data_IF_050943850616
#
_entry.id   IF_050943850616
#
_cell.length_a   1.000
_cell.length_b   1.000
_cell.length_c   1.000
_cell.angle_alpha   90.00
_cell.angle_beta   90.00
_cell.angle_gamma   90.00
#
_symmetry.space_group_name_H-M   'P 1'
#
loop_
_entity.id
_entity.type
_entity.pdbx_description
1 polymer ?
#
# COMPACT_ATOMS: atom_id res chain seq x y z
N UNK A 1 31.84 2.28 -5.84
CA UNK A 1 32.38 2.04 -4.27
C UNK A 1 32.43 0.90 -3.71
N UNK A 2 33.41 0.34 -3.40
CA UNK A 2 33.23 -1.25 -2.26
C UNK A 2 32.41 -0.98 -1.10
N UNK A 3 31.50 -1.35 -1.07
CA UNK A 3 30.92 -1.79 0.36
C UNK A 3 31.87 -2.14 1.60
N UNK A 4 32.09 -0.91 2.43
CA UNK A 4 32.72 -1.86 3.53
C UNK A 4 32.22 -2.85 4.13
N UNK A 5 32.05 -4.34 4.12
CA UNK A 5 30.63 -5.31 4.97
C UNK A 5 31.41 -5.54 6.43
N UNK A 6 32.95 -5.19 6.71
CA UNK A 6 33.46 -5.41 7.94
C UNK A 6 32.74 -4.85 9.27
N UNK A 7 31.97 -3.86 8.93
CA UNK A 7 31.50 -2.82 9.68
C UNK A 7 30.28 -3.59 9.94
N UNK A 8 29.55 -3.89 8.97
CA UNK A 8 28.12 -4.80 9.29
C UNK A 8 27.59 -5.91 10.02
N UNK A 9 29.10 -6.71 9.63
CA UNK A 9 29.30 -7.46 10.30
C UNK A 9 29.51 -7.52 12.38
N UNK A 10 29.85 -6.62 13.31
CA UNK A 10 30.33 -6.07 14.40
C UNK A 10 28.87 -6.26 14.61
N UNK A 11 27.98 -5.25 13.68
CA UNK A 11 26.94 -4.76 14.24
C UNK A 11 25.35 -5.55 14.28
N UNK A 12 25.63 -6.63 13.40
CA UNK A 12 24.55 -7.60 13.06
C UNK A 12 24.44 -8.77 13.74
N UNK A 13 26.02 -9.64 14.01
CA UNK A 13 26.46 -10.82 14.64
C UNK A 13 26.30 -11.44 13.48
N UNK A 14 26.36 -11.33 11.99
CA UNK A 14 26.11 -12.43 11.20
C UNK A 14 26.96 -12.48 10.45
N UNK A 15 27.50 -13.77 9.68
CA UNK A 15 29.01 -13.87 9.01
C UNK A 15 28.88 -13.43 8.01
N UNK A 16 30.09 -13.18 7.41
CA UNK A 16 30.23 -12.01 6.07
C UNK A 16 29.64 -12.57 5.03
N UNK A 17 30.03 -13.92 4.96
CA UNK A 17 29.68 -14.86 3.79
C UNK A 17 28.42 -14.95 3.32
N UNK A 18 27.33 -14.78 4.75
CA UNK A 18 25.76 -15.00 5.09
C UNK A 18 25.32 -13.85 4.02
N UNK A 19 25.60 -12.37 4.20
CA UNK A 19 25.42 -11.06 3.93
C UNK A 19 26.11 -11.17 2.53
N UNK A 20 27.31 -11.32 1.94
CA UNK A 20 28.10 -11.76 0.56
C UNK A 20 26.67 -12.42 -0.37
N UNK A 21 25.99 -13.21 0.38
CA UNK A 21 25.29 -14.48 -0.35
C UNK A 21 23.89 -13.47 -0.64
N UNK A 22 23.47 -12.89 0.55
CA UNK A 22 22.51 -12.35 0.70
C UNK A 22 21.99 -11.46 -0.43
N UNK A 23 22.85 -10.58 -0.54
CA UNK A 23 23.23 -9.72 -1.79
C UNK A 23 23.13 -10.07 -3.00
N UNK A 24 24.25 -11.32 -3.25
CA UNK A 24 24.20 -11.48 -4.14
C UNK A 24 22.65 -12.12 -4.85
N UNK A 25 22.42 -12.68 -3.79
CA UNK A 25 20.82 -13.59 -4.34
C UNK A 25 19.85 -12.40 -4.39
N UNK A 26 19.68 -10.78 -3.77
CA UNK A 26 19.02 -9.91 -3.98
C UNK A 26 19.36 -9.38 -5.42
N UNK A 27 21.11 -9.06 -5.72
CA UNK A 27 20.91 -9.08 -7.52
C UNK A 27 20.06 -9.51 -8.41
N UNK A 28 20.38 -10.86 -7.93
CA UNK A 28 19.41 -11.97 -9.33
C UNK A 28 18.14 -11.95 -9.07
N UNK A 29 17.59 -11.35 -7.81
CA UNK A 29 16.07 -11.35 -7.84
C UNK A 29 15.86 -9.78 -8.53
N UNK A 30 16.72 -8.63 -8.18
CA UNK A 30 16.03 -7.26 -8.87
C UNK A 30 16.50 -7.54 -10.27
N UNK A 31 17.13 -8.78 -10.92
CA UNK A 31 17.54 -8.92 -12.38
C UNK A 31 16.04 -9.51 -12.91
N UNK A 32 15.68 -10.18 -12.13
CA UNK A 32 14.40 -11.49 -12.69
C UNK A 32 13.55 -10.43 -12.62
N UNK A 33 13.40 -9.67 -11.57
CA UNK A 33 12.18 -8.66 -11.03
C UNK A 33 12.17 -7.88 -12.64
N UNK A 34 13.18 -7.10 -12.97
CA UNK A 34 13.22 -6.20 -14.03
C UNK A 34 12.96 -7.05 -15.28
N UNK A 35 13.14 -8.28 -15.50
CA UNK A 35 12.99 -8.87 -16.44
C UNK A 35 11.71 -9.56 -16.72
N UNK A 36 10.95 -9.66 -15.61
CA UNK A 36 9.54 -9.99 -15.56
C UNK A 36 8.78 -8.50 -16.04
N UNK A 37 9.14 -7.58 -15.28
CA UNK A 37 8.55 -6.32 -15.56
C UNK A 37 8.89 -5.83 -17.25
N UNK A 38 9.66 -6.51 -17.64
CA UNK A 38 10.22 -6.27 -19.19
C UNK A 38 8.63 -7.25 -19.63
N UNK A 39 8.50 -8.34 -19.86
CA UNK A 39 8.25 -9.51 -20.48
C UNK A 39 6.14 -9.29 -20.07
N UNK A 40 6.31 -8.44 -19.10
CA UNK A 40 4.82 -8.03 -19.23
C UNK A 40 4.61 -6.61 -19.45
N UNK A 41 5.29 -6.17 -20.19
CA UNK A 41 4.87 -4.85 -20.04
C UNK A 41 5.03 -3.76 -18.91
N UNK A 42 5.26 -4.27 -18.14
CA UNK A 42 5.06 -3.09 -17.24
C UNK A 42 6.25 -2.06 -16.65
N UNK A 43 6.87 -2.12 -17.42
CA UNK A 43 7.95 -0.94 -17.66
C UNK A 43 7.65 0.42 -18.05
N UNK A 44 6.05 0.23 -18.83
CA UNK A 44 5.40 1.30 -19.04
C UNK A 44 5.46 2.31 -17.82
N UNK A 45 5.95 3.73 -17.71
CA UNK A 45 5.74 4.62 -17.38
C UNK A 45 5.47 4.82 -15.37
N UNK A 46 5.17 3.79 -15.06
CA UNK A 46 4.60 3.80 -14.00
C UNK A 46 3.07 4.50 -13.82
N UNK A 47 2.83 4.88 -15.13
CA UNK A 47 1.36 5.33 -15.54
C UNK A 47 -0.07 4.03 -15.15
N UNK A 48 -0.36 4.46 -14.13
CA UNK A 48 -1.87 4.13 -13.85
C UNK A 48 -2.76 5.23 -13.54
N UNK A 49 -3.71 5.27 -14.45
CA UNK A 49 -4.92 6.17 -14.98
C UNK A 49 -5.39 5.99 -13.17
N UNK A 50 -6.04 4.47 -13.26
CA UNK A 50 -7.04 5.10 -11.79
C UNK A 50 -6.43 5.11 -10.44
N UNK A 51 -4.94 5.06 -10.01
CA UNK A 51 -3.90 5.42 -8.98
C UNK A 51 -4.15 6.95 -9.72
N UNK A 52 -3.82 7.26 -10.82
CA UNK A 52 -4.11 8.80 -10.69
C UNK A 52 -5.04 9.84 -10.20
N UNK A 53 -6.78 9.39 -10.46
CA UNK A 53 -7.30 9.53 -10.23
C UNK A 53 -8.23 9.47 -9.09
N UNK A 54 -7.67 8.09 -8.20
CA UNK A 54 -8.48 7.71 -7.18
C UNK A 54 -7.97 8.85 -5.82
N UNK A 55 -7.21 9.84 -5.88
CA UNK A 55 -6.89 10.75 -5.01
C UNK A 55 -8.10 11.62 -5.09
N UNK A 56 -8.77 11.70 -5.72
CA UNK A 56 -10.10 12.91 -5.95
C UNK A 56 -11.47 12.79 -6.08
N UNK A 57 -11.44 10.97 -5.86
CA UNK A 57 -12.58 10.39 -5.92
C UNK A 57 -12.90 9.10 -4.63
N UNK A 58 -14.16 8.61 -3.76
CA UNK A 58 -14.11 7.91 -3.12
C UNK A 58 -13.79 6.76 -3.36
N UNK A 59 -12.89 5.74 -3.07
CA UNK A 59 -12.27 4.85 -3.40
C UNK A 59 -13.68 3.61 -3.86
N UNK A 60 -14.53 3.51 -2.69
CA UNK A 60 -15.30 2.70 -2.99
C UNK A 60 -16.21 2.68 -4.53
N UNK A 61 -16.65 4.24 -4.72
CA UNK A 61 -17.53 4.62 -5.77
C UNK A 61 -17.09 4.40 -7.28
N UNK A 62 -15.54 4.30 -6.96
CA UNK A 62 -14.36 4.64 -8.35
C UNK A 62 -14.43 2.74 -8.17
N UNK A 63 -14.38 1.65 -7.45
CA UNK A 63 -14.22 0.31 -7.53
C UNK A 63 -15.53 0.02 -8.24
N UNK A 64 -17.06 0.47 -7.74
CA UNK A 64 -18.42 0.02 -8.18
C UNK A 64 -18.61 0.32 -9.70
N UNK A 65 -17.71 1.68 -9.86
CA UNK A 65 -18.05 2.11 -11.58
C UNK A 65 -17.08 1.28 -12.02
N UNK A 66 -15.96 0.93 -11.80
CA UNK A 66 -15.39 0.21 -12.99
C UNK A 66 -15.80 -1.07 -13.39
N UNK A 67 -16.32 -1.78 -11.74
CA UNK A 67 -16.55 -3.14 -11.73
C UNK A 67 -17.85 -3.14 -12.62
N UNK A 68 -19.26 -2.32 -12.66
CA UNK A 68 -20.09 -1.78 -13.29
C UNK A 68 -19.81 -1.69 -14.60
N UNK A 69 -18.94 -1.23 -15.21
CA UNK A 69 -18.26 -0.87 -16.83
C UNK A 69 -18.05 -2.11 -17.05
N UNK A 70 -17.29 -3.14 -16.18
CA UNK A 70 -16.87 -4.41 -16.66
C UNK A 70 -18.19 -5.93 -16.92
N UNK A 71 -18.76 -5.40 -15.93
CA UNK A 71 -19.98 -6.12 -16.11
C UNK A 71 -21.10 -5.82 -16.99
N UNK A 72 -21.38 -4.61 -17.31
CA UNK A 72 -22.22 -4.22 -17.89
C UNK A 72 -22.37 -4.66 -19.84
N UNK A 73 -23.32 -5.28 -19.85
CA UNK A 73 -23.08 -5.79 -21.40
C UNK A 73 -23.49 -4.35 -22.47
N UNK A 74 -23.52 -3.64 -21.54
CA UNK A 74 -24.29 -2.60 -22.70
C UNK A 74 -23.51 -1.09 -22.89
N UNK A 75 -22.41 -1.74 -21.63
CA UNK A 75 -21.57 -0.50 -21.86
C UNK A 75 -20.64 0.05 -23.10
N UNK A 76 -20.48 0.86 -23.38
CA UNK A 76 -19.99 1.03 -25.03
C UNK A 76 -18.50 0.74 -24.82
N UNK A 77 -18.44 -0.08 -25.54
CA UNK A 77 -16.75 -0.42 -25.14
C UNK A 77 -16.15 -1.28 -24.74
N UNK A 78 -16.00 -1.10 -23.10
CA UNK A 78 -15.38 -1.97 -21.96
C UNK A 78 -16.36 -3.27 -21.75
N UNK A 79 -18.02 -2.96 -21.56
CA UNK A 79 -18.15 -4.27 -20.86
C UNK A 79 -18.75 -5.24 -22.74
N UNK A 80 -18.54 -6.66 -21.70
CA UNK A 80 -18.62 -7.52 -22.75
C UNK A 80 -19.62 -9.10 -22.01
N UNK A 81 -20.91 -9.12 -23.01
CA UNK A 81 -21.59 -10.29 -22.35
C UNK A 81 -20.96 -11.01 -21.88
N UNK A 82 -19.97 -12.06 -22.64
CA UNK A 82 -18.83 -12.69 -21.73
C UNK A 82 -18.77 -12.69 -20.47
N UNK A 83 -18.24 -11.33 -19.60
CA UNK A 83 -18.04 -11.00 -18.00
C UNK A 83 -19.11 -11.52 -17.05
N UNK A 84 -20.25 -11.35 -17.96
CA UNK A 84 -21.12 -12.07 -16.77
C UNK A 84 -21.31 -13.64 -16.95
N UNK A 85 -20.71 -14.07 -17.66
CA UNK A 85 -21.05 -15.82 -17.75
C UNK A 85 -18.93 -15.75 -16.84
N UNK A 86 -18.54 -15.09 -17.28
CA UNK A 86 -17.27 -15.38 -16.44
C UNK A 86 -17.33 -14.90 -15.11
N UNK A 87 -18.10 -14.09 -14.48
CA UNK A 87 -18.44 -13.60 -13.44
C UNK A 87 -19.35 -14.57 -12.47
N UNK A 88 -20.07 -14.97 -12.99
CA UNK A 88 -21.04 -16.81 -12.70
C UNK A 88 -20.30 -17.61 -12.32
N UNK A 89 -19.35 -18.16 -13.44
CA UNK A 89 -18.55 -18.81 -13.00
C UNK A 89 -17.46 -18.81 -11.83
N UNK A 90 -16.98 -17.87 -11.89
CA UNK A 90 -16.13 -17.16 -11.16
C UNK A 90 -17.18 -17.47 -9.37
N UNK A 91 -18.05 -17.14 -9.24
CA UNK A 91 -18.77 -17.38 -8.10
C UNK A 91 -19.32 -18.97 -7.53
N UNK A 92 -19.49 -19.85 -8.49
CA UNK A 92 -20.03 -20.94 -8.26
C UNK A 92 -18.49 -21.94 -8.09
N UNK A 93 -16.90 -21.17 -8.44
CA UNK A 93 -16.07 -21.91 -7.51
C UNK A 93 -16.15 -21.63 -6.26
N UNK A 94 -16.72 -20.77 -5.71
CA UNK A 94 -16.28 -20.18 -4.30
C UNK A 94 -17.62 -20.91 -3.62
N UNK A 95 -18.73 -21.24 -4.39
CA UNK A 95 -20.01 -21.98 -4.17
C UNK A 95 -20.21 -22.77 -5.05
N UNK A 96 -20.19 -23.66 -5.08
CA UNK A 96 -20.63 -24.68 -6.14
C UNK A 96 -21.82 -24.81 -6.58
N UNK A 97 -22.81 -24.65 -5.33
CA UNK A 97 -24.59 -24.76 -5.26
C UNK A 97 -25.27 -24.08 -6.28
N UNK A 98 -24.17 -22.87 -6.53
CA UNK A 98 -24.75 -21.69 -6.87
C UNK A 98 -25.16 -21.75 -8.44
N UNK A 99 -26.82 -21.57 -8.29
CA UNK A 99 -27.55 -21.58 -9.46
C UNK A 99 -27.97 -20.29 -10.14
N UNK A 100 -28.13 -19.59 -10.62
CA UNK A 100 -27.82 -18.34 -11.48
C UNK A 100 -28.48 -18.50 -13.30
N UNK A 101 -29.63 -18.13 -13.72
CA UNK A 101 -29.83 -18.12 -14.95
C UNK A 101 -30.56 -16.76 -15.71
N UNK A 102 -29.81 -16.35 -16.76
CA UNK A 102 -29.92 -15.05 -16.88
C UNK A 102 -30.29 -15.36 -18.78
N UNK A 103 -31.85 -15.51 -18.33
CA UNK A 103 -32.62 -15.76 -19.94
C UNK A 103 -33.34 -15.02 -20.72
N UNK A 104 -33.06 -13.72 -20.45
CA UNK A 104 -33.53 -12.40 -21.06
C UNK A 104 -32.03 -11.22 -20.98
N UNK A 105 -32.67 -9.94 -21.27
CA UNK A 105 -31.53 -9.20 -21.03
C UNK A 105 -30.99 -9.01 -19.73
N UNK A 106 -29.47 -8.74 -19.71
CA UNK A 106 -29.31 -8.85 -18.29
C UNK A 106 -29.13 -7.18 -18.35
N UNK A 107 -29.59 -6.40 -17.27
CA UNK A 107 -29.14 -5.44 -16.72
C UNK A 107 -28.07 -5.19 -15.47
N UNK A 108 -27.19 -4.38 -15.92
CA UNK A 108 -26.14 -3.97 -14.49
C UNK A 108 -26.42 -2.50 -13.71
N UNK A 109 -27.17 -2.15 -12.90
CA UNK A 109 -27.20 -0.84 -12.68
C UNK A 109 -26.33 -0.70 -11.56
N UNK A 110 -25.53 0.64 -10.89
CA UNK A 110 -25.57 0.83 -9.66
C UNK A 110 -26.20 1.97 -9.29
N UNK A 111 -26.03 2.00 -7.65
CA UNK A 111 -26.52 3.20 -6.79
C UNK A 111 -27.93 2.47 -6.88
N UNK A 112 -28.79 1.49 -7.66
CA UNK A 112 -30.37 1.43 -7.72
C UNK A 112 -31.12 1.05 -5.90
N UNK A 113 -31.02 2.26 -5.58
CA UNK A 113 -31.49 1.89 -4.31
C UNK A 113 -30.53 1.64 -3.03
N UNK A 114 -29.33 2.57 -3.34
CA UNK A 114 -28.20 2.61 -3.06
C UNK A 114 -27.73 0.82 -2.92
N UNK A 115 -27.95 0.01 -3.29
CA UNK A 115 -27.24 -1.10 -3.94
C UNK A 115 -26.02 -0.46 -4.57
N UNK A 116 -24.29 -1.07 -4.30
CA UNK A 116 -23.66 -0.27 -5.07
C UNK A 116 -23.48 -0.85 -6.71
N UNK A 117 -24.12 -2.33 -6.81
CA UNK A 117 -24.30 -3.05 -8.04
C UNK A 117 -25.24 -3.88 -7.59
N UNK A 118 -25.93 -3.87 -9.02
CA UNK A 118 -27.29 -4.80 -9.08
C UNK A 118 -27.45 -5.40 -10.16
N UNK A 119 -27.40 -6.90 -10.28
CA UNK A 119 -27.17 -7.63 -11.85
C UNK A 119 -28.36 -8.19 -11.60
N UNK A 120 -29.50 -7.90 -13.10
CA UNK A 120 -30.53 -9.01 -13.43
C UNK A 120 -31.18 -8.95 -14.29
N UNK A 121 -31.81 -10.18 -14.29
CA UNK A 121 -32.82 -10.36 -15.62
C UNK A 121 -33.76 -9.60 -15.41
N UNK A 122 -33.98 -8.87 -16.57
CA UNK A 122 -34.99 -7.76 -17.42
C UNK A 122 -36.54 -8.11 -17.18
N UNK A 123 -36.68 -9.66 -17.08
CA UNK A 123 -37.81 -10.57 -17.40
C UNK A 123 -38.30 -10.20 -15.62
N UNK A 124 -39.94 -10.61 -15.41
CA UNK A 124 -40.98 -10.96 -14.30
C UNK A 124 -39.97 -11.86 -13.85
N UNK A 125 -39.85 -12.16 -12.68
CA UNK A 125 -39.41 -13.26 -11.25
C UNK A 125 -38.21 -13.25 -11.91
N UNK A 126 -36.94 -12.26 -13.13
CA UNK A 126 -35.95 -12.74 -13.29
C UNK A 126 -34.84 -12.76 -11.75
N UNK A 127 -33.33 -13.65 -12.32
CA UNK A 127 -32.84 -13.45 -11.04
C UNK A 127 -31.90 -12.27 -10.90
N UNK A 128 -31.23 -12.38 -10.21
CA UNK A 128 -30.52 -11.16 -9.62
C UNK A 128 -29.54 -11.61 -8.68
N UNK A 129 -28.06 -10.54 -8.93
CA UNK A 129 -27.49 -10.76 -7.90
C UNK A 129 -27.27 -9.49 -7.38
N UNK A 130 -27.05 -9.21 -5.92
CA UNK A 130 -26.60 -8.19 -5.33
C UNK A 130 -25.01 -7.99 -5.02
N UNK A 131 -24.10 -6.90 -5.51
CA UNK A 131 -23.47 -7.08 -5.00
C UNK A 131 -23.17 -5.42 -4.10
N UNK A 132 -22.50 -5.69 -2.85
CA UNK A 132 -22.07 -4.88 -1.95
C UNK A 132 -20.30 -4.75 -2.17
N UNK A 133 -20.22 -3.31 -2.32
CA UNK A 133 -18.41 -3.14 -2.22
C UNK A 133 -17.90 -2.45 -0.52
N UNK A 134 -16.98 -3.34 -0.08
CA UNK A 134 -15.84 -2.97 0.87
C UNK A 134 -14.83 -2.97 0.68
N UNK A 135 -14.34 -3.15 -0.30
CA UNK A 135 -12.85 -2.78 -1.12
C UNK A 135 -11.84 -1.85 -0.14
N UNK A 136 -12.74 -0.87 0.48
CA UNK A 136 -11.79 0.48 1.31
C UNK A 136 -12.44 0.15 2.10
N UNK A 137 -12.35 -1.03 3.08
CA UNK A 137 -13.24 -0.88 4.51
C UNK A 137 -13.89 -0.11 5.06
N UNK A 138 -14.82 0.15 3.93
CA UNK A 138 -16.22 0.85 4.86
C UNK A 138 -16.75 0.46 6.14
N UNK A 139 -17.40 0.58 6.70
CA UNK A 139 -18.14 0.26 8.15
C UNK A 139 -19.64 0.15 7.17
N UNK A 140 -20.06 -1.40 7.76
CA UNK A 140 -21.28 -1.89 7.48
C UNK A 140 -22.45 -0.59 8.00
N UNK A 141 -23.55 -0.60 7.71
CA UNK A 141 -24.98 0.00 7.75
C UNK A 141 -25.49 -0.54 8.07
N UNK A 142 -26.83 -0.23 9.28
CA UNK A 142 -27.57 -0.97 9.74
C UNK A 142 -28.56 -1.22 8.73
N UNK A 143 -28.83 -2.90 9.03
CA UNK A 143 -29.58 -3.30 7.86
C UNK A 143 -29.52 -3.35 6.74
N UNK A 144 -28.01 -2.96 6.06
CA UNK A 144 -28.15 -2.54 4.57
C UNK A 144 -28.17 -3.43 3.48
N UNK A 145 -27.40 -4.62 3.88
CA UNK A 145 -27.79 -6.21 3.07
C UNK A 145 -29.45 -6.60 3.41
N UNK A 146 -30.52 -6.57 4.35
CA UNK A 146 -31.49 -6.37 4.62
C UNK A 146 -32.34 -5.72 3.60
N UNK A 147 -31.91 -4.57 3.92
CA UNK A 147 -32.78 -3.75 3.08
C UNK A 147 -32.60 -3.89 1.46
N UNK A 148 -31.57 -3.86 0.82
CA UNK A 148 -31.38 -4.41 -0.37
C UNK A 148 -32.15 -5.58 -1.11
N UNK A 149 -31.98 -6.59 -0.26
CA UNK A 149 -32.68 -8.32 -0.44
C UNK A 149 -34.27 -7.80 -0.86
N UNK A 150 -34.72 -7.13 0.22
CA UNK A 150 -36.14 -6.88 -0.07
C UNK A 150 -36.72 -6.07 -1.11
N UNK A 151 -36.18 -4.76 -1.51
CA UNK A 151 -36.21 -3.95 -2.25
C UNK A 151 -36.17 -4.93 -3.38
N UNK A 152 -35.16 -5.53 -3.55
CA UNK A 152 -34.82 -6.21 -5.03
C UNK A 152 -35.70 -7.45 -4.91
N UNK A 153 -35.93 -8.12 -4.17
CA UNK A 153 -37.47 -8.99 -4.11
C UNK A 153 -38.71 -8.43 -4.38
N UNK A 154 -39.44 -7.58 -2.87
CA UNK A 154 -40.65 -7.24 -3.11
C UNK A 154 -41.14 -6.11 -3.98
N UNK A 155 -39.88 -4.92 -4.23
CA UNK A 155 -40.18 -3.54 -4.73
C UNK A 155 -40.05 -4.49 -6.45
N UNK A 156 -38.42 -4.92 -7.02
CA UNK A 156 -38.35 -4.99 -8.38
C UNK A 156 -38.99 -6.11 -8.51
N UNK A 157 -39.89 -7.09 -7.77
CA UNK A 157 -40.52 -8.52 -8.08
C UNK A 157 -39.27 -9.41 -8.70
N UNK A 158 -37.62 -9.49 -8.11
CA UNK A 158 -36.84 -9.96 -9.19
C UNK A 158 -36.39 -11.36 -8.08
N UNK A 159 -35.52 -12.60 -8.08
CA UNK A 159 -34.92 -13.76 -7.34
C UNK A 159 -33.55 -13.56 -7.13
N UNK A 160 -33.46 -13.26 -5.80
CA UNK A 160 -32.03 -12.77 -5.40
C UNK A 160 -31.05 -14.42 -5.60
N UNK A 161 -30.17 -14.39 -6.20
CA UNK A 161 -30.02 -15.70 -6.29
C UNK A 161 -28.70 -15.80 -5.24
N UNK A 162 -27.45 -14.26 -5.54
CA UNK A 162 -26.34 -14.34 -4.64
C UNK A 162 -26.56 -12.82 -3.97
N UNK A 163 -26.05 -12.58 -3.12
CA UNK A 163 -25.65 -11.74 -2.44
C UNK A 163 -23.54 -11.58 -2.87
N UNK A 164 -23.35 -10.36 -2.92
CA UNK A 164 -21.78 -10.89 -3.40
C UNK A 164 -21.33 -9.63 -2.03
N UNK A 165 -20.60 -10.28 -0.96
CA UNK A 165 -19.90 -8.98 -0.55
C UNK A 165 -18.77 -9.04 -0.31
N UNK A 166 -17.84 -7.94 -1.26
CA UNK A 166 -16.74 -7.82 -1.75
C UNK A 166 -15.79 -6.89 -0.92
N UNK A 167 -14.78 -7.42 -0.43
CA UNK A 167 -13.76 -7.26 0.10
C UNK A 167 -12.52 -6.79 -0.51
N UNK A 168 -11.26 -6.06 0.01
CA UNK A 168 -9.97 -6.13 -0.12
C UNK A 168 -9.47 -7.40 0.25
N UNK A 169 -9.07 -7.66 1.37
CA UNK A 169 -9.08 -8.99 2.10
C UNK A 169 -9.67 -9.82 2.59
N UNK A 170 -9.52 -11.19 3.29
CA UNK A 170 -10.54 -11.57 3.56
C UNK A 170 -10.63 -11.75 5.01
N UNK A 171 -9.88 -11.10 5.82
CA UNK A 171 -9.91 -10.26 7.07
C UNK A 171 -11.28 -9.17 7.47
N UNK A 172 -11.43 -8.88 6.22
CA UNK A 172 -12.50 -7.90 6.22
C UNK A 172 -13.82 -8.81 6.14
N UNK A 173 -14.50 -9.17 7.57
CA UNK A 173 -15.68 -9.55 7.35
C UNK A 173 -17.18 -9.16 7.41
N UNK A 174 -18.32 -9.59 6.96
CA UNK A 174 -19.46 -8.43 7.56
C UNK A 174 -19.49 -8.74 8.72
N UNK A 175 -19.97 -7.69 9.31
CA UNK A 175 -20.75 -7.55 10.43
C UNK A 175 -22.18 -8.14 10.01
N UNK A 176 -22.47 -9.48 10.52
CA UNK A 176 -24.10 -9.73 10.02
C UNK A 176 -25.01 -9.34 11.30
N UNK A 177 -24.54 -8.84 12.47
CA UNK A 177 -25.55 -8.84 13.35
C UNK A 177 -26.05 -6.99 13.09
N UNK A 178 -25.37 -6.09 12.76
CA UNK A 178 -25.65 -5.29 11.80
C UNK A 178 -26.12 -4.96 10.36
N UNK A 179 -25.32 -5.84 9.49
CA UNK A 179 -26.01 -5.69 8.21
C UNK A 179 -27.04 -6.77 7.46
N UNK A 180 -27.42 -6.97 8.39
CA UNK A 180 -28.52 -8.66 8.12
C UNK A 180 -29.57 -8.33 9.56
N UNK A 181 -30.47 -7.34 9.67
CA UNK A 181 -31.55 -7.70 10.82
C UNK A 181 -32.68 -8.47 10.50
N UNK A 182 -33.05 -8.54 8.95
CA UNK A 182 -34.20 -8.73 8.23
C UNK A 182 -33.62 -9.27 7.77
N UNK A 183 -34.88 -10.81 7.59
CA UNK A 183 -34.65 -11.76 6.32
C UNK A 183 -33.26 -12.63 6.89
N UNK A 184 -32.77 -12.83 7.85
CA UNK A 184 -31.58 -13.16 8.08
C UNK A 184 -30.66 -14.92 7.48
N UNK A 185 -32.33 -15.42 7.82
CA UNK A 185 -31.93 -17.09 7.14
C UNK A 185 -31.98 -17.15 5.80
N UNK A 186 -32.54 -16.20 4.97
CA UNK A 186 -32.39 -16.74 4.07
C UNK A 186 -31.42 -15.74 3.25
N UNK A 187 -30.90 -14.71 3.93
CA UNK A 187 -30.00 -13.76 2.98
C UNK A 187 -28.44 -14.46 3.39
N UNK A 188 -28.45 -15.41 4.47
CA UNK A 188 -27.21 -16.18 5.02
C UNK A 188 -26.99 -17.23 4.37
N UNK A 189 -28.24 -17.78 3.26
CA UNK A 189 -27.72 -19.02 2.30
C UNK A 189 -27.42 -18.52 0.94
N UNK A 190 -27.71 -16.99 1.04
CA UNK A 190 -27.31 -16.74 -0.68
C UNK A 190 -26.21 -15.90 -0.64
N UNK A 191 -25.56 -15.54 0.63
CA UNK A 191 -24.43 -14.47 0.75
C UNK A 191 -23.01 -15.47 0.57
N UNK A 192 -22.03 -14.40 -0.33
CA UNK A 192 -20.89 -14.86 -0.75
C UNK A 192 -20.10 -14.07 -0.79
N UNK A 193 -18.93 -14.26 0.77
CA UNK A 193 -17.83 -13.40 0.31
C UNK A 193 -16.81 -13.55 -0.31
N UNK A 194 -16.18 -12.32 -1.13
CA UNK A 194 -15.38 -12.47 -2.15
C UNK A 194 -14.67 -11.74 -1.93
N UNK A 195 -13.25 -11.63 -1.61
CA UNK A 195 -11.97 -10.90 -1.59
C UNK A 195 -11.38 -10.51 -2.69
N UNK A 196 -10.59 -9.47 -2.72
CA UNK A 196 -10.14 -9.17 -3.95
C UNK A 196 -8.67 -9.92 -3.85
N UNK A 197 -7.98 -10.21 -3.26
CA UNK A 197 -7.25 -11.04 -3.05
C UNK A 197 -7.10 -12.20 -1.68
N UNK A 198 -7.33 -13.67 -1.89
CA UNK A 198 -7.13 -14.41 -1.08
C UNK A 198 -5.80 -15.94 -1.52
N UNK A 199 -5.76 -16.54 -0.85
CA UNK A 199 -4.46 -17.54 -0.77
C UNK A 199 -5.21 -18.03 -1.99
N UNK A 200 -5.81 -19.05 -2.24
CA UNK A 200 -6.50 -20.04 -3.80
C UNK A 200 -6.81 -18.47 -4.63
N UNK A 201 -5.82 -18.64 -5.35
CA UNK A 201 -6.20 -17.55 -6.17
C UNK A 201 -6.65 -17.59 -7.33
N UNK A 202 -7.77 -18.06 -7.67
CA UNK A 202 -8.81 -19.10 -8.60
C UNK A 202 -9.62 -18.64 -8.21
N UNK A 203 -9.76 -18.18 -6.47
CA UNK A 203 -11.39 -17.74 -5.81
C UNK A 203 -11.32 -16.45 -5.66
N UNK A 204 -9.93 -15.51 -5.89
CA UNK A 204 -9.79 -14.40 -5.72
C UNK A 204 -10.82 -13.40 -7.01
N UNK A 205 -10.93 -12.34 -6.56
CA UNK A 205 -11.90 -11.51 -6.97
C UNK A 205 -10.67 -11.09 -8.81
N UNK A 206 -9.35 -10.66 -8.17
CA UNK A 206 -8.33 -10.18 -9.29
C UNK A 206 -7.96 -11.42 -10.11
N UNK A 207 -7.59 -12.52 -9.60
CA UNK A 207 -7.06 -13.79 -10.10
C UNK A 207 -8.02 -14.28 -11.10
N UNK A 208 -9.21 -14.65 -10.27
CA UNK A 208 -9.85 -15.55 -10.84
C UNK A 208 -11.16 -14.81 -11.39
N UNK A 209 -11.36 -13.69 -11.28
CA UNK A 209 -12.27 -12.90 -12.23
C UNK A 209 -11.83 -11.83 -12.61
N UNK A 210 -10.93 -10.65 -12.84
CA UNK A 210 -10.30 -9.58 -13.15
C UNK A 210 -9.35 -10.21 -14.39
N UNK A 211 -8.61 -11.04 -14.26
CA UNK A 211 -7.12 -11.88 -15.11
C UNK A 211 -8.29 -12.45 -15.93
N UNK A 212 -9.32 -13.32 -15.90
CA UNK A 212 -10.06 -14.02 -16.20
C UNK A 212 -10.63 -13.49 -17.78
N UNK A 213 -11.16 -12.29 -17.17
CA UNK A 213 -11.40 -11.19 -18.54
C UNK A 213 -10.34 -10.20 -19.15
N UNK A 214 -9.29 -10.09 -18.65
CA UNK A 214 -7.92 -10.03 -19.43
C UNK A 214 -7.74 -10.91 -20.59
N UNK A 215 -7.33 -12.17 -20.11
CA UNK A 215 -7.55 -12.98 -20.88
C UNK A 215 -8.63 -13.99 -22.14
N UNK A 216 -9.45 -13.21 -21.43
CA UNK A 216 -10.77 -13.58 -22.78
C UNK A 216 -10.43 -12.78 -23.90
N UNK A 217 -10.52 -11.15 -23.39
CA UNK A 217 -10.01 -10.04 -24.14
C UNK A 217 -9.11 -9.87 -25.61
N UNK A 218 -7.58 -10.55 -24.63
CA UNK A 218 -6.52 -10.99 -25.65
C UNK A 218 -6.29 -12.01 -26.40
N UNK A 219 -7.68 -13.00 -26.68
CA UNK A 219 -8.05 -13.75 -27.38
C UNK A 219 -9.37 -13.59 -28.23
N UNK A 220 -9.86 -12.06 -27.99
CA UNK A 220 -11.17 -12.11 -29.21
C UNK A 220 -10.14 -10.91 -30.10
N UNK A 221 -10.86 -10.48 -30.93
CA UNK A 221 -10.76 -9.41 -31.67
C UNK A 221 -10.75 -7.67 -31.32
N UNK A 222 -11.53 -7.88 -29.87
CA UNK A 222 -11.60 -6.78 -28.95
C UNK A 222 -10.36 -5.83 -29.36
N UNK A 223 -10.69 -4.78 -28.85
CA UNK A 223 -9.51 -3.53 -29.10
C UNK A 223 -8.86 -3.61 -27.63
N UNK A 224 -7.57 -3.67 -28.26
CA UNK A 224 -6.22 -3.00 -27.45
C UNK A 224 -6.55 -2.40 -26.26
N UNK A 225 -6.76 -1.29 -26.58
CA UNK A 225 -7.64 -0.39 -25.30
C UNK A 225 -8.03 -0.99 -24.29
N UNK A 226 -9.48 -1.81 -24.40
CA UNK A 226 -10.09 -2.53 -23.45
C UNK A 226 -9.44 -3.18 -22.54
N UNK A 227 -8.36 -4.43 -23.02
CA UNK A 227 -7.50 -4.71 -22.34
C UNK A 227 -6.53 -4.00 -21.63
N UNK A 228 -6.08 -2.96 -22.22
CA UNK A 228 -5.28 -2.29 -21.29
C UNK A 228 -5.93 -1.71 -20.27
N UNK A 229 -7.50 -1.32 -20.26
CA UNK A 229 -8.47 -0.50 -19.08
C UNK A 229 -8.63 -1.46 -17.65
N UNK A 230 -8.71 -3.16 -18.66
CA UNK A 230 -8.81 -4.12 -17.35
C UNK A 230 -7.33 -3.97 -17.24
N UNK A 231 -6.32 -4.32 -17.68
CA UNK A 231 -4.88 -4.79 -16.56
C UNK A 231 -4.47 -3.86 -16.42
N UNK A 232 -4.73 -2.32 -16.34
CA UNK A 232 -4.64 -1.63 -15.54
C UNK A 232 -5.63 -1.36 -14.22
N UNK A 233 -6.75 -1.96 -13.90
CA UNK A 233 -7.43 -1.50 -13.07
C UNK A 233 -7.33 -2.35 -12.00
N UNK A 234 -6.57 -4.31 -13.00
CA UNK A 234 -6.32 -5.03 -12.28
C UNK A 234 -4.67 -4.78 -11.25
N UNK A 235 -3.89 -4.19 -12.21
CA UNK A 235 -2.80 -3.48 -11.76
C UNK A 235 -2.90 -2.25 -10.39
N UNK A 236 -3.74 -1.77 -10.35
CA UNK A 236 -4.59 -0.81 -9.27
C UNK A 236 -4.95 -1.87 -7.71
N UNK A 237 -5.83 -2.88 -8.01
CA UNK A 237 -6.08 -3.59 -7.53
C UNK A 237 -4.67 -4.06 -6.78
N UNK A 238 -3.61 -4.51 -7.74
CA UNK A 238 -2.70 -5.00 -6.59
C UNK A 238 -1.74 -3.89 -5.53
N UNK A 239 -2.26 -2.86 -5.91
CA UNK A 239 -1.34 -1.70 -5.45
C UNK A 239 -2.49 -1.56 -4.11
N UNK A 240 -3.35 -1.90 -4.24
CA UNK A 240 -4.07 -1.41 -2.95
C UNK A 240 -4.01 -2.63 -2.10
N UNK A 241 -3.48 -3.71 -2.71
CA UNK A 241 -4.07 -5.09 -2.04
C UNK A 241 -2.30 -4.77 -0.96
N UNK A 242 -1.43 -4.05 -1.30
CA UNK A 242 0.03 -4.10 -0.74
C UNK A 242 0.68 -4.76 -1.09
N UNK A 243 0.22 -5.08 -2.78
CA UNK A 243 1.08 -6.17 -3.32
C UNK A 243 1.48 -5.17 -4.43
N UNK A 244 2.08 -4.18 -4.05
CA UNK A 244 2.88 -3.67 -4.87
C UNK A 244 3.66 -5.17 -5.54
N UNK A 245 4.09 -5.21 -7.16
CA UNK A 245 4.32 -6.05 -7.70
C UNK A 245 5.95 -6.78 -7.10
N UNK A 246 6.79 -5.95 -6.47
CA UNK A 246 7.41 -6.29 -5.27
C UNK A 246 7.11 -7.42 -4.37
N UNK A 247 6.22 -6.79 -3.77
CA UNK A 247 5.84 -7.84 -2.20
C UNK A 247 5.03 -9.13 -2.97
N UNK A 248 4.53 -9.38 -4.53
CA UNK A 248 4.50 -10.76 -4.85
C UNK A 248 5.62 -11.24 -5.76
N UNK A 249 6.42 -10.74 -6.03
CA UNK A 249 7.61 -11.20 -6.73
C UNK A 249 8.25 -11.28 -5.14
N UNK A 250 8.26 -10.59 -3.62
CA UNK A 250 8.88 -10.62 -2.86
C UNK A 250 8.24 -12.56 -2.20
N UNK A 251 7.14 -12.79 -1.87
CA UNK A 251 6.62 -13.94 -1.84
C UNK A 251 6.69 -14.94 -2.44
N UNK A 252 6.87 -14.86 -3.63
CA UNK A 252 7.61 -16.10 -4.85
C UNK A 252 9.01 -16.21 -4.49
N UNK A 253 10.15 -15.27 -4.31
CA UNK A 253 11.26 -15.31 -3.69
C UNK A 253 11.37 -16.02 -1.87
N UNK A 254 10.07 -15.20 -1.49
CA UNK A 254 10.39 -16.08 0.11
C UNK A 254 10.05 -17.47 -0.32
N UNK A 255 9.19 -18.26 -0.88
CA UNK A 255 8.38 -19.15 -1.68
C UNK A 255 9.92 -20.19 -1.80
N UNK A 256 10.81 -19.54 -2.82
CA UNK A 256 11.79 -19.79 -3.47
C UNK A 256 12.71 -20.19 -1.84
N UNK A 257 12.88 -19.43 -1.59
CA UNK A 257 14.06 -19.07 -0.68
C UNK A 257 13.46 -20.82 0.77
N UNK A 258 12.26 -20.88 1.17
CA UNK A 258 11.20 -21.46 2.34
C UNK A 258 11.46 -23.08 1.26
N UNK A 259 11.47 -23.44 0.03
CA UNK A 259 11.75 -24.23 -0.46
C UNK A 259 12.77 -25.24 -0.32
N UNK A 260 14.03 -24.21 -0.36
CA UNK A 260 15.12 -24.44 -0.94
C UNK A 260 16.03 -24.67 0.36
N UNK A 261 15.30 -24.56 1.34
CA UNK A 261 15.72 -24.33 3.08
C UNK A 261 16.97 -23.85 3.53
N UNK A 262 16.68 -22.46 2.86
CA UNK A 262 17.55 -21.30 2.95
C UNK A 262 17.06 -20.20 4.10
N UNK A 263 16.48 -21.55 5.53
CA UNK A 263 15.98 -20.51 6.48
C UNK A 263 17.35 -19.33 7.14
N UNK A 264 18.70 -19.83 7.34
CA UNK A 264 19.48 -18.95 7.77
C UNK A 264 19.75 -17.52 7.10
N UNK A 265 19.01 -17.39 5.35
CA UNK A 265 19.35 -16.33 4.56
C UNK A 265 17.78 -15.59 4.93
N UNK A 266 16.69 -15.82 5.16
CA UNK A 266 15.83 -15.79 5.74
C UNK A 266 15.72 -14.67 7.69
N UNK A 267 16.78 -15.49 8.34
CA UNK A 267 17.04 -15.19 9.36
C UNK A 267 17.70 -13.94 9.58
N UNK A 268 18.86 -13.84 8.29
CA UNK A 268 19.58 -12.57 8.19
C UNK A 268 18.71 -11.57 7.90
N UNK A 269 17.97 -11.78 6.98
CA UNK A 269 16.86 -10.63 6.52
C UNK A 269 16.47 -9.86 7.42
N UNK A 270 15.41 -11.09 8.76
CA UNK A 270 15.33 -10.57 9.76
C UNK A 270 16.05 -9.66 10.41
N UNK A 271 16.97 -10.41 10.53
CA UNK A 271 17.89 -9.40 11.65
C UNK A 271 18.37 -7.81 10.75
N UNK A 272 18.57 -7.96 9.46
CA UNK A 272 18.66 -6.87 8.46
C UNK A 272 18.01 -6.14 8.82
N UNK A 273 16.79 -6.58 8.65
CA UNK A 273 15.24 -5.50 8.67
C UNK A 273 15.14 -4.72 10.19
N UNK A 274 15.14 -6.02 11.38
CA UNK A 274 15.26 -5.12 12.59
C UNK A 274 16.45 -4.22 12.97
N UNK A 275 17.88 -4.65 12.41
CA UNK A 275 19.03 -3.45 12.44
C UNK A 275 19.06 -2.59 11.38
N UNK A 276 18.14 -2.56 10.14
CA UNK A 276 18.11 -1.47 9.71
C UNK A 276 18.49 -0.08 10.22
N UNK A 277 17.26 0.18 10.95
CA UNK A 277 17.82 1.76 11.36
C UNK A 277 19.15 2.12 12.14
N UNK A 278 19.78 0.71 12.84
CA UNK A 278 20.51 0.89 13.80
C UNK A 278 22.02 1.14 12.42
N UNK A 279 21.97 0.29 11.26
CA UNK A 279 22.72 0.35 10.50
C UNK A 279 23.39 1.78 9.48
N UNK A 280 21.89 1.78 9.21
CA UNK A 280 21.64 3.57 8.73
C UNK A 280 22.16 4.56 9.32
N UNK A 281 21.77 4.38 10.89
CA UNK A 281 22.26 5.73 12.00
C UNK A 281 23.53 5.35 12.07
N UNK A 282 24.10 4.49 12.44
CA UNK A 282 26.01 3.62 12.31
C UNK A 282 26.90 4.28 10.81
N UNK A 283 25.91 4.23 9.24
CA UNK A 283 26.79 5.01 8.48
C UNK A 283 26.13 6.61 8.41
N UNK A 284 25.41 6.74 8.77
CA UNK A 284 25.81 8.14 8.59
C UNK A 284 26.62 8.89 9.79
N UNK A 285 26.52 8.52 11.19
CA UNK A 285 27.54 8.17 11.85
C UNK A 285 29.69 8.01 11.35
N UNK A 286 29.61 7.25 10.80
CA UNK A 286 30.64 6.92 10.33
C UNK A 286 31.31 8.24 9.16
N UNK A 287 30.43 8.62 8.31
CA UNK A 287 30.19 9.49 7.54
C UNK A 287 30.65 11.07 7.85
N UNK A 288 29.70 10.79 8.91
CA UNK A 288 29.72 12.10 9.64
C UNK A 288 31.04 12.57 10.42
N UNK A 289 31.74 11.62 10.86
CA UNK A 289 32.95 11.60 12.04
C UNK A 289 33.64 11.33 10.84
N UNK A 290 34.18 10.87 9.51
CA UNK A 290 35.22 10.90 8.99
C UNK A 290 34.93 12.62 8.16
N UNK A 291 33.87 13.31 8.36
CA UNK A 291 33.92 14.83 7.66
C UNK A 291 34.14 15.60 8.74
N UNK A 292 33.52 15.58 9.74
CA UNK A 292 33.31 16.11 11.29
C UNK A 292 33.42 15.66 12.48
N UNK A 293 34.41 16.09 13.25
CA UNK A 293 34.70 15.74 15.27
C UNK A 293 33.31 16.19 15.74
N UNK A 294 33.13 14.88 16.73
CA UNK A 294 31.88 15.62 17.48
C UNK A 294 30.31 15.20 17.57
N UNK A 295 30.63 13.92 16.65
CA UNK A 295 29.03 13.11 16.96
C UNK A 295 29.47 12.21 17.76
N UNK A 296 27.66 12.01 18.55
CA UNK A 296 28.21 11.13 19.84
C UNK A 296 26.36 10.40 19.47
N UNK A 297 26.37 9.08 20.34
CA UNK A 297 25.60 8.22 20.01
C UNK A 297 24.86 8.49 21.58
N UNK A 298 23.48 8.98 21.83
CA UNK A 298 22.86 8.59 23.10
C UNK A 298 22.87 7.27 23.66
N UNK A 299 22.78 6.41 24.79
CA UNK A 299 22.50 5.41 25.32
C UNK A 299 21.37 4.73 24.25
N UNK A 300 22.48 3.08 24.10
CA UNK A 300 21.33 2.15 23.47
C UNK A 300 19.93 2.52 22.99
N UNK A 301 18.91 2.47 24.02
CA UNK A 301 18.03 2.73 23.56
C UNK A 301 16.91 4.18 22.50
N UNK A 302 17.89 5.14 22.73
CA UNK A 302 17.00 6.47 21.76
C UNK A 302 17.00 6.46 20.53
N UNK A 303 17.71 5.65 19.53
CA UNK A 303 17.59 5.44 18.38
C UNK A 303 18.33 6.59 17.46
N UNK A 304 19.35 7.93 17.97
CA UNK A 304 19.39 8.91 17.02
C UNK A 304 20.82 8.95 17.22
N UNK A 305 21.13 9.56 15.92
CA UNK A 305 22.35 10.37 16.04
C UNK A 305 22.37 11.54 16.12
N UNK A 306 23.52 12.27 16.93
CA UNK A 306 23.37 13.62 16.88
C UNK A 306 24.73 14.21 17.14
N UNK A 307 24.83 15.47 16.72
CA UNK A 307 26.04 16.84 16.51
C UNK A 307 25.58 17.64 17.90
N UNK A 308 26.39 18.21 18.77
CA UNK A 308 26.29 19.39 19.57
C UNK A 308 26.50 19.94 18.83
N UNK A 309 26.06 21.66 19.11
CA UNK A 309 26.59 22.56 18.12
C UNK A 309 26.14 23.82 18.83
N UNK A 310 26.11 23.59 19.67
CA UNK A 310 25.25 24.97 20.84
C UNK A 310 25.61 24.16 22.29
N UNK A 311 25.69 24.92 23.64
CA UNK A 311 25.34 24.40 25.32
C UNK A 311 24.65 23.26 25.30
N UNK A 312 23.63 23.10 24.85
CA UNK A 312 21.54 22.82 24.76
C UNK A 312 21.01 22.73 23.14
N UNK A 313 22.26 22.60 22.53
CA UNK A 313 20.96 22.63 21.06
C UNK A 313 22.02 21.54 20.20
N UNK A 314 21.49 20.13 20.11
CA UNK A 314 22.49 19.94 18.72
C UNK A 314 21.46 19.25 17.56
N UNK A 315 22.02 19.30 16.43
CA UNK A 315 21.54 18.67 15.39
C UNK A 315 21.59 16.63 15.17
N UNK A 316 20.26 16.92 15.00
CA UNK A 316 20.15 15.20 15.07
C UNK A 316 18.92 14.35 14.08
N UNK A 317 19.58 13.52 13.30
CA UNK A 317 18.61 12.54 12.80
C UNK A 317 18.59 11.32 13.67
N UNK A 318 16.83 10.71 13.71
CA UNK A 318 16.18 9.82 14.64
C UNK A 318 15.94 8.93 13.25
N UNK A 319 15.83 7.79 13.88
CA UNK A 319 15.99 6.40 13.24
C UNK A 319 14.32 6.41 13.12
N UNK A 320 13.35 7.23 13.27
CA UNK A 320 12.49 7.24 12.98
C UNK A 320 12.43 8.31 11.75
N UNK A 321 12.61 8.65 11.08
CA UNK A 321 12.66 9.09 9.84
C UNK A 321 12.48 11.07 10.22
N UNK A 322 12.88 11.43 11.69
CA UNK A 322 12.92 12.80 12.19
C UNK A 322 14.48 13.16 12.07
N UNK A 323 14.38 14.45 11.35
CA UNK A 323 15.79 15.26 11.25
C UNK A 323 15.42 16.53 11.89
N UNK A 324 16.57 17.36 12.90
CA UNK A 324 15.94 18.41 13.03
C UNK A 324 17.18 19.09 14.56
N UNK A 325 16.67 19.87 14.85
CA UNK A 325 17.03 20.30 16.14
C UNK A 325 16.62 19.85 17.64
N UNK A 326 17.45 18.81 18.43
CA UNK A 326 17.26 18.51 19.45
C UNK A 326 17.51 18.93 21.02
N UNK A 327 17.32 18.91 22.15
CA UNK A 327 18.04 19.45 23.56
C UNK A 327 19.18 18.67 23.03
N UNK A 328 20.33 19.27 23.41
CA UNK A 328 21.56 17.87 23.72
C UNK A 328 20.94 16.80 24.91
N UNK A 329 21.64 16.11 24.88
CA UNK A 329 21.20 15.09 26.36
C UNK A 329 22.18 15.12 27.47
N UNK A 330 21.25 15.43 27.89
CA UNK A 330 22.26 15.37 30.27
C UNK A 330 22.16 16.93 30.11
N UNK A 331 21.24 17.93 29.12
CA UNK A 331 20.84 19.33 29.30
C UNK A 331 19.58 19.36 29.67
N UNK A 332 18.79 20.44 30.55
CA UNK A 332 18.11 21.04 31.24
C UNK A 332 17.13 21.46 29.67
N UNK A 333 15.72 20.78 29.19
CA UNK A 333 15.03 21.58 28.71
C UNK A 333 14.56 23.03 28.34
N UNK A 334 14.94 23.45 29.56
CA UNK A 334 14.49 25.23 29.80
C UNK A 334 15.70 25.98 29.12
N UNK A 335 16.67 25.66 28.25
CA UNK A 335 17.84 26.72 27.59
C UNK A 335 17.18 26.32 26.38
N UNK A 336 16.81 24.71 25.66
CA UNK A 336 16.72 24.64 24.52
C UNK A 336 15.24 25.34 24.34
N UNK A 337 13.93 25.16 25.37
CA UNK A 337 12.98 26.29 25.14
C UNK A 337 13.45 27.83 24.60
N UNK A 338 14.01 28.41 25.42
CA UNK A 338 14.75 30.02 25.73
C UNK A 338 15.01 29.66 23.22
N UNK A 339 15.44 29.21 23.00
CA UNK A 339 15.80 29.16 21.45
C UNK A 339 14.97 28.78 20.61
N UNK A 340 13.69 27.66 21.21
CA UNK A 340 12.48 27.11 20.24
C UNK A 340 12.22 28.19 19.11
N UNK A 341 11.93 29.07 18.83
CA UNK A 341 11.65 29.98 17.95
C UNK A 341 12.25 30.30 17.06
N UNK A 342 13.84 30.67 17.51
CA UNK A 342 14.78 31.13 16.54
C UNK A 342 15.36 29.90 15.79
N UNK A 343 15.26 28.48 16.61
CA UNK A 343 15.60 27.21 16.21
C UNK A 343 14.54 27.11 14.43
N UNK A 344 13.54 27.17 14.93
CA UNK A 344 11.95 27.13 13.68
C UNK A 344 12.26 28.10 13.01
N UNK A 345 12.45 29.51 13.07
CA UNK A 345 12.87 30.07 11.70
C UNK A 345 14.33 29.67 11.28
N UNK A 346 15.59 29.37 11.99
CA UNK A 346 16.46 28.63 11.34
C UNK A 346 15.68 27.76 10.28
N UNK A 347 14.80 26.73 10.66
CA UNK A 347 14.52 26.00 9.61
C UNK A 347 14.05 26.31 8.43
N UNK A 348 13.06 27.43 8.72
CA UNK A 348 12.32 28.29 7.54
C UNK A 348 13.34 29.37 6.64
N UNK A 349 14.47 29.32 6.87
CA UNK A 349 15.71 30.26 6.14
C UNK A 349 16.25 29.03 5.84
N UNK A 350 16.95 28.16 5.94
CA UNK A 350 17.73 27.17 5.52
C UNK A 350 17.19 26.73 4.22
N UNK A 351 17.64 26.64 3.25
CA UNK A 351 17.68 25.79 2.00
C UNK A 351 17.96 24.35 1.73
N UNK A 352 17.24 23.84 2.57
CA UNK A 352 17.24 22.47 2.67
C UNK A 352 17.33 21.42 1.79
N UNK A 353 18.09 20.54 1.24
CA UNK A 353 17.64 19.84 0.00
C UNK A 353 16.21 18.77 0.27
N UNK A 354 15.60 18.79 -0.68
CA UNK A 354 13.97 18.22 -0.75
C UNK A 354 14.09 16.67 -0.58
N UNK A 355 13.98 16.35 0.64
CA UNK A 355 14.45 15.41 0.96
C UNK A 355 13.07 15.26 2.30
N UNK A 356 12.16 16.11 2.65
CA UNK A 356 11.19 16.27 3.78
C UNK A 356 9.77 16.03 3.09
N UNK A 357 9.14 15.51 4.42
CA UNK A 357 7.81 15.22 3.56
C UNK A 357 6.76 16.43 3.97
N UNK A 358 7.11 17.12 5.15
CA UNK A 358 6.19 18.15 5.52
C UNK A 358 7.14 19.65 4.75
N UNK A 359 6.37 20.48 4.87
CA UNK A 359 7.11 21.84 4.09
C UNK A 359 7.34 22.68 5.35
N UNK A 360 6.57 22.51 6.90
CA UNK A 360 7.33 23.61 7.76
C UNK A 360 7.69 22.37 9.13
N UNK A 361 8.62 23.06 9.33
CA UNK A 361 9.17 21.96 10.78
C UNK A 361 8.46 22.28 12.00
N UNK A 362 7.88 20.83 12.66
CA UNK A 362 7.48 21.04 13.84
C UNK A 362 7.85 21.00 15.07
N UNK A 363 7.06 21.31 15.74
CA UNK A 363 8.18 21.77 17.35
C UNK A 363 6.48 21.46 18.66
N UNK A 364 5.76 20.65 18.62
CA UNK A 364 4.56 20.31 19.22
C UNK A 364 5.64 19.37 20.42
N UNK A 365 6.94 18.64 20.42
CA UNK A 365 7.85 18.27 21.31
C UNK A 365 8.49 19.43 22.21
N UNK A 366 9.09 19.44 23.90
CA UNK A 366 9.03 20.03 24.36
C UNK A 366 10.99 20.38 24.01
N UNK A 367 11.44 19.05 23.41
CA UNK A 367 12.55 19.29 23.30
C UNK A 367 13.31 18.71 21.74
N UNK A 368 12.16 19.10 21.10
CA UNK A 368 12.58 18.86 19.26
C UNK A 368 11.71 19.83 18.68
N UNK A 369 12.76 20.57 17.18
CA UNK A 369 12.33 21.19 16.58
C UNK A 369 12.57 20.10 14.95
N UNK A 370 11.75 19.82 14.45
CA UNK A 370 12.20 18.66 13.34
C UNK A 370 11.48 18.92 12.02
N UNK A 371 11.86 18.07 11.12
CA UNK A 371 10.76 17.60 9.51
C UNK A 371 11.14 16.27 9.68
N UNK A 372 9.57 15.98 9.10
CA UNK A 372 9.74 14.28 8.60
C UNK A 372 10.87 14.35 7.61
N UNK A 373 11.67 13.19 7.39
CA UNK A 373 12.22 12.94 5.88
C UNK A 373 11.13 11.83 5.14
N UNK A 374 11.42 12.25 4.28
CA UNK A 374 11.31 11.06 3.08
C UNK A 374 12.02 10.39 2.69
N UNK A 375 12.04 8.76 3.40
CA UNK A 375 13.05 8.11 3.03
C UNK A 375 13.37 7.82 1.43
N UNK A 376 12.23 7.63 0.92
CA UNK A 376 12.61 7.14 -0.20
C UNK A 376 13.32 8.11 -1.06
N UNK A 377 13.19 9.19 -0.83
CA UNK A 377 13.38 10.56 -1.31
C UNK A 377 15.29 10.24 -1.05
N UNK A 378 15.40 9.37 -0.20
CA UNK A 378 17.36 9.52 -0.04
C UNK A 378 17.68 8.71 -0.73
N UNK A 379 18.44 8.86 -2.03
CA UNK A 379 19.32 8.17 -3.09
C UNK A 379 20.62 8.09 -2.35
N UNK A 380 21.34 9.22 -1.67
CA UNK A 380 22.29 8.98 -0.92
C UNK A 380 22.52 9.88 0.14
N UNK A 381 23.39 8.95 1.75
CA UNK A 381 23.28 9.86 2.79
C UNK A 381 24.00 11.11 2.86
N UNK A 382 25.17 11.33 1.27
CA UNK A 382 25.09 13.00 1.16
C UNK A 382 24.02 13.91 1.63
N UNK A 383 23.02 13.70 1.19
CA UNK A 383 22.22 14.88 1.08
C UNK A 383 21.43 14.51 2.90
N UNK A 384 21.50 14.10 3.63
CA UNK A 384 21.75 14.46 5.17
C UNK A 384 22.78 15.19 5.62
N UNK A 385 23.70 14.95 5.09
CA UNK A 385 25.01 15.74 5.63
C UNK A 385 24.85 16.97 5.32
N UNK A 386 24.91 16.93 3.95
CA UNK A 386 24.53 18.95 3.39
C UNK A 386 23.01 19.45 4.13
N UNK A 387 22.46 18.74 4.79
CA UNK A 387 21.72 19.04 5.37
C UNK A 387 21.94 19.71 6.61
N UNK A 388 22.40 19.08 7.38
CA UNK A 388 23.19 19.36 8.89
C UNK A 388 24.15 20.49 8.56
N UNK A 389 24.99 19.97 7.82
CA UNK A 389 26.06 21.44 7.22
C UNK A 389 24.86 23.05 7.30
N UNK A 390 24.47 22.59 6.43
CA UNK A 390 23.36 24.22 6.15
C UNK A 390 22.38 24.29 7.09
N UNK A 391 22.34 23.44 8.41
CA UNK A 391 21.60 24.17 9.39
C UNK A 391 22.58 25.09 10.85
N UNK A 392 23.33 23.65 10.50
CA UNK A 392 24.57 24.14 11.32
C UNK A 392 24.94 25.65 11.08
N UNK A 393 25.23 26.24 9.39
CA UNK A 393 25.83 27.05 9.22
C UNK A 393 24.83 28.31 9.14
N UNK A 394 23.09 27.91 9.15
CA UNK A 394 22.58 28.92 9.52
C UNK A 394 21.88 29.38 10.81
N UNK A 395 22.38 28.13 11.51
CA UNK A 395 21.93 28.33 12.91
C UNK A 395 23.35 29.59 13.70
N UNK A 396 24.39 29.45 13.01
CA UNK A 396 25.93 30.22 13.34
C UNK A 396 25.49 31.33 13.02
N UNK A 397 24.69 31.77 11.55
CA UNK A 397 24.66 33.07 11.19
C UNK A 397 23.54 33.46 11.65
N UNK A 398 22.40 33.15 12.65
CA UNK A 398 21.41 33.27 13.45
C UNK A 398 21.58 33.81 14.60
N UNK A 399 22.89 33.10 15.30
CA UNK A 399 23.60 33.49 16.51
C UNK A 399 24.26 35.01 16.57
N UNK A 400 24.85 35.16 15.41
CA UNK A 400 25.95 35.96 15.20
C UNK A 400 24.89 37.66 15.20
N UNK A 401 23.42 37.38 14.46
CA UNK A 401 23.10 38.89 14.16
C UNK A 401 22.69 39.22 15.60
N UNK A 402 22.34 38.71 16.97
CA UNK A 402 22.38 39.14 18.05
C UNK A 402 23.17 39.66 18.65
#
# INVERSE_FOLDING_TARGET
MAFNFAGLNAILDIPQNIIVDFFKKFDDFRKESTELRKKYNLDGSGFNIFKSIAKKYRHEELHSDIIKLILDPESDKIGNPKNILLFVNFLKKIKPDLFVSFNGKVVVKREEGRIDILIYDERDGGDAIIIENKINWATDQPNQIGKYYEKVKKEMGKTVKAIVYLTLTPEKQIDKKKSIVTHAKEINKLLIPVSVFRKDSDKSFADGFIKECIKYIANSEQNELVRVYYAQYYEWLLILGGSDMDDALYCRTMEKIFKNRQLDTFRCFGKLWDGRKKAIAGLIMEQLQLKTNGFGYPDEDDGFVYKKIDDAVSLAYNLENSFGFICTPGHKPTIFKKHRKKLKDCFESAKLKGIFLDEKARDDVDTWVWRVVDVDKITNLDIIIKNFEILESEWKRLKRSV
#
